data_IF_637432602717
#
_entry.id   IF_637432602717
#
_cell.length_a   1.000
_cell.length_b   1.000
_cell.length_c   1.000
_cell.angle_alpha   90.00
_cell.angle_beta   90.00
_cell.angle_gamma   90.00
#
_symmetry.space_group_name_H-M   'P 1'
#
loop_
_entity.id
_entity.type
_entity.pdbx_description
1 polymer ?
#
# COMPACT_ATOMS: atom_id res chain seq x y z
N UNK A 1 -2.72 7.26 7.48
CA UNK A 1 -1.44 6.46 6.91
C UNK A 1 -0.75 6.87 8.50
N UNK A 2 0.04 5.61 9.18
CA UNK A 2 1.55 5.93 10.31
C UNK A 2 2.58 6.01 9.38
N UNK A 3 3.16 6.47 9.41
CA UNK A 3 4.32 6.76 9.33
C UNK A 3 5.47 6.27 10.38
N UNK A 4 6.14 4.94 10.61
CA UNK A 4 7.59 4.72 11.12
C UNK A 4 8.67 5.49 10.02
N UNK A 5 8.65 6.35 10.51
CA UNK A 5 10.40 6.77 10.06
C UNK A 5 11.30 5.87 10.64
N UNK A 6 11.66 5.19 9.88
CA UNK A 6 13.43 4.65 10.31
C UNK A 6 14.12 5.41 10.05
N UNK A 7 14.76 6.09 11.02
CA UNK A 7 15.46 7.01 11.65
C UNK A 7 16.77 6.85 10.54
N UNK A 8 17.24 7.71 9.27
CA UNK A 8 17.98 7.84 8.90
C UNK A 8 18.20 7.54 7.52
N UNK A 9 17.06 7.03 7.18
CA UNK A 9 17.72 7.07 5.51
C UNK A 9 16.73 7.96 4.51
N UNK A 10 17.32 8.70 3.51
CA UNK A 10 16.70 9.88 2.80
C UNK A 10 15.34 9.26 2.09
N UNK A 11 14.23 9.69 1.94
CA UNK A 11 12.64 8.95 2.17
C UNK A 11 12.56 8.46 0.33
N UNK A 12 13.57 9.17 -0.15
CA UNK A 12 13.94 8.37 -1.89
C UNK A 12 14.87 6.79 -2.25
N UNK A 13 15.58 6.77 -0.84
CA UNK A 13 16.04 5.59 -0.85
C UNK A 13 15.56 4.22 -0.09
N UNK A 14 14.50 4.61 0.62
CA UNK A 14 13.57 4.33 1.19
C UNK A 14 12.83 3.20 0.07
N UNK A 15 11.93 4.55 -0.66
CA UNK A 15 11.34 4.04 -1.94
C UNK A 15 11.85 2.76 -2.84
N UNK A 16 13.31 2.98 -3.32
CA UNK A 16 14.32 2.53 -4.19
C UNK A 16 14.25 0.70 -3.60
N UNK A 17 14.56 0.60 -2.09
CA UNK A 17 14.94 -0.48 -1.65
C UNK A 17 13.49 -1.29 -1.90
N UNK A 18 12.03 -0.48 -1.08
CA UNK A 18 10.60 -1.25 -1.61
C UNK A 18 10.44 -1.48 -2.50
N UNK A 19 10.94 -0.61 -3.50
CA UNK A 19 10.57 -1.09 -4.97
C UNK A 19 11.42 -2.47 -5.43
N UNK A 20 12.57 -2.43 -5.00
CA UNK A 20 13.08 -3.94 -5.47
C UNK A 20 12.68 -5.07 -4.84
N UNK A 21 12.28 -4.76 -3.53
CA UNK A 21 11.73 -5.76 -2.70
C UNK A 21 10.03 -6.54 -3.78
N UNK A 22 9.50 -5.49 -3.86
CA UNK A 22 8.29 -5.92 -4.74
C UNK A 22 8.67 -6.71 -6.09
N UNK A 23 9.21 -6.04 -6.36
CA UNK A 23 10.09 -6.52 -7.91
C UNK A 23 10.72 -8.17 -7.61
N UNK A 24 11.21 -8.50 -6.87
CA UNK A 24 11.55 -9.85 -6.49
C UNK A 24 10.62 -10.64 -5.82
N UNK A 25 9.78 -9.66 -5.63
CA UNK A 25 8.35 -10.85 -4.81
C UNK A 25 7.87 -11.41 -5.71
N UNK A 26 7.47 -10.18 -6.72
CA UNK A 26 6.68 -10.23 -8.63
C UNK A 26 7.19 -11.50 -9.29
N UNK A 27 8.41 -11.58 -9.56
CA UNK A 27 9.36 -12.91 -10.02
C UNK A 27 8.97 -14.07 -9.19
N UNK A 28 9.05 -14.05 -8.08
CA UNK A 28 9.26 -15.17 -6.89
C UNK A 28 7.74 -16.08 -7.08
N UNK A 29 6.49 -14.86 -7.21
CA UNK A 29 5.19 -15.54 -7.40
C UNK A 29 4.61 -15.80 -8.89
N UNK A 30 5.44 -16.20 -10.31
CA UNK A 30 5.80 -16.29 -11.28
C UNK A 30 4.78 -14.95 -12.32
N UNK A 31 4.87 -13.74 -12.12
CA UNK A 31 4.26 -13.12 -12.49
C UNK A 31 4.98 -12.29 -13.76
N UNK A 32 6.06 -13.32 -14.57
CA UNK A 32 7.00 -12.91 -14.86
C UNK A 32 7.53 -11.95 -16.17
N UNK A 33 6.34 -12.22 -16.85
CA UNK A 33 5.74 -11.36 -18.19
C UNK A 33 4.43 -10.18 -18.81
N UNK A 34 3.64 -10.59 -17.39
CA UNK A 34 2.43 -10.40 -17.54
C UNK A 34 1.56 -9.20 -16.70
N UNK A 35 2.65 -8.08 -16.26
CA UNK A 35 2.39 -7.27 -15.04
C UNK A 35 2.54 -6.33 -15.30
N UNK A 36 1.75 -5.14 -14.83
CA UNK A 36 1.98 -3.92 -14.93
C UNK A 36 2.31 -3.00 -13.38
N UNK A 37 3.37 -2.06 -13.12
CA UNK A 37 3.52 -1.60 -12.10
C UNK A 37 2.60 -0.42 -12.19
N UNK A 38 1.57 -0.38 -11.42
CA UNK A 38 0.96 1.18 -10.61
C UNK A 38 1.58 2.18 -9.29
N UNK A 39 1.51 2.74 -9.81
CA UNK A 39 1.67 4.07 -8.34
C UNK A 39 0.84 5.21 -8.23
N UNK A 40 0.55 5.70 -7.18
CA UNK A 40 -0.22 7.05 -6.82
C UNK A 40 1.13 8.15 -7.33
N UNK A 41 0.64 9.43 -7.60
CA UNK A 41 0.89 10.29 -8.06
C UNK A 41 1.50 10.99 -6.58
N UNK A 42 1.72 10.61 -5.04
CA UNK A 42 2.15 11.01 -4.28
C UNK A 42 3.77 12.28 -4.54
N UNK A 43 3.63 13.09 -4.12
CA UNK A 43 5.17 13.41 -4.39
C UNK A 43 6.77 13.16 -4.22
N UNK A 44 6.40 12.36 -2.82
CA UNK A 44 7.39 11.11 -2.57
C UNK A 44 8.05 10.02 -3.75
N UNK A 45 6.83 9.81 -4.42
CA UNK A 45 6.61 8.71 -5.70
C UNK A 45 7.27 9.56 -7.12
N UNK A 46 7.18 10.63 -6.97
CA UNK A 46 7.88 11.56 -8.08
C UNK A 46 9.12 11.71 -8.05
N UNK A 47 9.82 11.72 -7.30
CA UNK A 47 10.89 11.95 -6.93
C UNK A 47 11.99 11.84 -8.19
N UNK A 48 13.06 13.08 -8.71
CA UNK A 48 13.80 12.18 -9.67
C UNK A 48 13.96 10.71 -10.13
N UNK A 49 15.50 10.85 -8.91
CA UNK A 49 15.40 9.48 -8.52
C UNK A 49 14.77 8.33 -8.65
N UNK A 50 13.36 8.42 -8.15
CA UNK A 50 12.65 7.13 -8.40
C UNK A 50 12.34 7.33 -9.60
N UNK A 51 11.90 8.46 -10.20
CA UNK A 51 11.64 7.76 -11.62
C UNK A 51 12.79 7.21 -12.43
N UNK A 52 14.14 7.17 -12.66
CA UNK A 52 14.80 7.28 -13.07
C UNK A 52 15.06 5.60 -13.20
N UNK A 53 15.24 5.18 -11.82
CA UNK A 53 15.26 4.03 -11.22
C UNK A 53 14.27 2.97 -12.07
N UNK A 54 12.67 3.77 -11.99
CA UNK A 54 11.37 2.81 -12.73
C UNK A 54 11.75 2.93 -13.83
N UNK A 55 12.37 3.51 -14.62
CA UNK A 55 12.57 3.85 -15.99
C UNK A 55 13.55 2.40 -16.53
N UNK A 56 14.52 2.26 -15.60
CA UNK A 56 15.68 1.03 -15.66
C UNK A 56 15.12 -0.62 -15.09
N UNK A 57 14.24 -0.05 -14.15
CA UNK A 57 14.18 -1.33 -13.23
C UNK A 57 12.45 -2.03 -13.67
N UNK A 58 11.80 -1.23 -14.27
CA UNK A 58 10.00 -1.44 -14.15
C UNK A 58 9.62 -1.14 -15.64
N UNK A 59 9.74 -2.23 -16.47
CA UNK A 59 8.98 -2.59 -17.75
C UNK A 59 7.93 -2.14 -18.17
N UNK A 60 7.38 -2.33 -17.54
CA UNK A 60 5.58 -1.99 -17.50
C UNK A 60 5.10 -1.27 -16.38
N UNK A 61 5.04 0.34 -16.92
CA UNK A 61 4.39 1.04 -15.94
C UNK A 61 3.20 1.28 -16.51
N UNK A 62 2.06 1.71 -15.24
CA UNK A 62 0.61 2.67 -15.96
C UNK A 62 0.79 3.79 -14.77
N UNK A 63 0.81 4.98 -15.74
CA UNK A 63 0.42 6.13 -15.41
C UNK A 63 -1.10 6.21 -14.94
N UNK A 64 -1.33 6.66 -14.06
CA UNK A 64 -2.61 7.16 -13.16
C UNK A 64 -2.42 8.64 -13.59
N UNK A 65 -3.38 9.19 -13.61
CA UNK A 65 -3.90 10.45 -14.23
C UNK A 65 -3.98 11.04 -12.75
N UNK A 66 -3.39 12.34 -12.60
CA UNK A 66 -3.71 13.34 -11.81
C UNK A 66 -5.03 13.17 -11.24
N UNK A 67 -4.92 13.59 -9.89
CA UNK A 67 -6.52 13.26 -9.23
C UNK A 67 -7.24 12.60 -9.42
N UNK A 68 -6.74 11.29 -9.68
CA UNK A 68 -7.85 10.25 -9.95
C UNK A 68 -7.62 9.10 -8.70
N UNK A 69 -7.79 8.89 -7.30
CA UNK A 69 -8.07 7.94 -6.46
C UNK A 69 -8.92 6.76 -6.87
N UNK A 70 -9.91 7.20 -7.70
CA UNK A 70 -10.96 5.92 -7.89
C UNK A 70 -9.92 5.34 -9.34
N UNK A 71 -9.07 5.73 -9.99
CA UNK A 71 -8.53 4.67 -10.27
C UNK A 71 -7.62 3.56 -10.11
N UNK A 72 -7.12 3.89 -8.44
CA UNK A 72 -6.35 3.57 -7.57
C UNK A 72 -6.61 2.00 -7.11
N UNK A 73 -6.63 0.55 -7.49
CA UNK A 73 -7.37 -0.17 -6.91
C UNK A 73 -6.58 -0.69 -5.20
N UNK A 74 -5.66 0.48 -5.11
CA UNK A 74 -5.34 0.14 -3.73
C UNK A 74 -6.21 0.89 -3.07
N UNK A 75 -6.70 2.13 -3.20
CA UNK A 75 -7.77 2.78 -2.46
C UNK A 75 -8.99 1.96 -1.95
N UNK A 76 -9.55 1.42 -2.76
CA UNK A 76 -10.44 0.29 -2.77
C UNK A 76 -10.26 -0.61 -1.75
N UNK A 77 -9.00 -1.76 -1.71
CA UNK A 77 -8.52 -2.45 -0.97
C UNK A 77 -8.43 -1.70 0.63
N UNK A 78 -7.76 -0.20 0.81
CA UNK A 78 -7.46 0.19 2.21
C UNK A 78 -8.79 0.34 2.46
N UNK A 79 -10.46 0.62 2.11
CA UNK A 79 -11.44 1.32 2.32
C UNK A 79 -11.72 -0.51 2.34
N UNK A 80 -11.95 -1.61 2.21
CA UNK A 80 -12.41 -2.68 2.49
C UNK A 80 -11.81 -3.12 4.12
N UNK A 81 -10.59 -3.01 3.69
CA UNK A 81 -9.05 -3.52 4.85
C UNK A 81 -10.32 -2.82 6.09
N UNK A 82 -10.41 -1.21 6.52
CA UNK A 82 -10.78 -0.28 7.07
C UNK A 82 -12.34 -0.86 7.89
N UNK A 83 -13.22 -1.07 6.65
CA UNK A 83 -14.49 -1.58 6.89
C UNK A 83 -14.40 -3.16 7.47
N UNK A 84 -13.26 -4.14 7.14
CA UNK A 84 -12.86 -5.05 8.17
C UNK A 84 -12.60 -4.92 9.51
N UNK A 85 -11.87 -3.99 9.88
CA UNK A 85 -11.07 -3.11 11.27
C UNK A 85 -12.21 -2.91 12.14
N UNK A 86 -13.13 -2.11 11.62
CA UNK A 86 -14.32 -1.47 12.18
C UNK A 86 -15.07 -2.46 12.53
N UNK A 87 -15.74 -3.54 11.48
CA UNK A 87 -16.64 -4.71 11.90
C UNK A 87 -15.68 -5.45 13.17
N UNK A 88 -14.55 -5.72 12.97
CA UNK A 88 -14.22 -6.62 13.80
C UNK A 88 -14.24 -6.07 15.12
N UNK A 89 -13.56 -4.64 15.11
CA UNK A 89 -14.04 -3.56 16.72
C UNK A 89 -15.26 -3.50 17.52
N UNK A 90 -16.42 -3.41 16.08
CA UNK A 90 -17.92 -3.41 16.87
C UNK A 90 -17.88 -4.89 17.75
N UNK A 91 -17.59 -5.99 16.67
CA UNK A 91 -17.99 -7.31 17.28
C UNK A 91 -16.85 -7.79 18.81
N UNK A 92 -15.71 -7.03 19.00
CA UNK A 92 -15.35 -6.94 20.37
C UNK A 92 -15.75 -6.58 21.43
N UNK A 93 -16.18 -5.03 20.83
CA UNK A 93 -17.24 -4.17 22.00
C UNK A 93 -18.13 -4.43 22.20
N UNK A 94 -19.49 -5.18 21.48
CA UNK A 94 -20.54 -6.11 21.24
C UNK A 94 -19.75 -7.30 22.60
N UNK A 95 -19.14 -8.37 22.24
CA UNK A 95 -18.59 -9.43 23.31
C UNK A 95 -18.28 -8.79 24.44
N UNK A 96 -17.56 -7.88 24.47
CA UNK A 96 -17.61 -7.49 25.98
C UNK A 96 -18.46 -6.80 26.93
N UNK A 97 -19.69 -6.00 26.16
CA UNK A 97 -20.66 -5.84 26.56
C UNK A 97 -21.78 -6.80 26.85
N UNK A 98 -21.66 -7.67 26.56
CA UNK A 98 -22.69 -8.67 26.87
C UNK A 98 -21.69 -9.81 27.41
N UNK A 99 -20.49 -9.81 28.02
CA UNK A 99 -20.18 -10.11 29.36
C UNK A 99 -20.25 -9.61 30.39
N UNK A 100 -20.63 -8.26 30.29
CA UNK A 100 -20.12 -7.49 31.70
C UNK A 100 -21.50 -7.37 32.25
N UNK A 101 -22.87 -7.71 31.25
CA UNK A 101 -24.34 -7.27 31.60
C UNK A 101 -24.12 -8.64 33.41
N UNK A 102 -24.51 -7.71 34.19
CA UNK A 102 -24.95 -8.94 35.49
C UNK A 102 -26.38 -10.14 34.92
N UNK A 103 -25.81 -11.14 35.61
CA UNK A 103 -26.52 -12.49 35.39
C UNK A 103 -28.01 -12.14 36.18
N UNK A 104 -29.16 -11.96 36.37
CA UNK A 104 -29.96 -11.88 37.04
C UNK A 104 -30.33 -13.41 37.43
#
# INVERSE_FOLDING_TARGET
MIYYIVRGLPNTAWFIIHSQIKLVSADKIGLAEGWYFQQDNDPKHTAHIVKEWLLYNVPHQLHSPPQSPDLNPIEHLWDELDRRIRKRMIKKQEKTLTSVAPKL
#
